data_IF_363773981109
#
_entry.id   IF_363773981109
#
_cell.length_a   1.000
_cell.length_b   1.000
_cell.length_c   1.000
_cell.angle_alpha   90.00
_cell.angle_beta   90.00
_cell.angle_gamma   90.00
#
_symmetry.space_group_name_H-M   'P 1'
#
loop_
_entity.id
_entity.type
_entity.pdbx_description
1 polymer ?
#
# COMPACT_ATOMS: atom_id res chain seq x y z
N UNK A 1 17.23 -34.75 -51.13
CA UNK A 1 17.52 -33.38 -50.74
C UNK A 1 16.56 -32.76 -49.45
N UNK A 2 15.20 -33.45 -49.68
CA UNK A 2 14.49 -32.45 -48.93
C UNK A 2 14.35 -33.70 -48.10
N UNK A 3 14.43 -34.50 -47.18
CA UNK A 3 14.82 -34.31 -45.83
C UNK A 3 16.17 -34.01 -45.20
N UNK A 4 17.29 -33.67 -46.00
CA UNK A 4 18.19 -33.14 -45.05
C UNK A 4 17.96 -31.35 -44.83
N UNK A 5 17.02 -30.81 -46.06
CA UNK A 5 16.80 -29.86 -45.69
C UNK A 5 15.82 -29.38 -45.06
N UNK A 6 14.92 -30.29 -44.42
CA UNK A 6 13.95 -30.23 -43.33
C UNK A 6 14.62 -30.70 -42.19
N UNK A 7 15.57 -31.22 -41.55
CA UNK A 7 16.19 -31.43 -40.51
C UNK A 7 17.31 -30.12 -40.53
N UNK A 8 17.95 -29.46 -41.63
CA UNK A 8 18.49 -28.11 -40.96
C UNK A 8 17.36 -27.14 -40.42
N UNK A 9 16.27 -27.13 -41.24
CA UNK A 9 15.31 -26.39 -40.85
C UNK A 9 14.37 -26.35 -38.98
N UNK A 10 14.97 -27.80 -38.81
CA UNK A 10 14.40 -28.35 -37.38
C UNK A 10 14.98 -28.01 -36.41
N UNK A 11 16.74 -28.24 -37.00
CA UNK A 11 17.58 -28.07 -35.86
C UNK A 11 18.14 -26.29 -35.37
N UNK A 12 17.84 -25.60 -36.38
CA UNK A 12 17.98 -24.39 -36.65
C UNK A 12 16.09 -23.48 -35.54
N UNK A 13 15.19 -24.50 -35.97
CA UNK A 13 14.23 -23.67 -34.91
C UNK A 13 14.69 -24.30 -33.66
N UNK A 14 15.16 -25.22 -32.99
CA UNK A 14 15.70 -25.63 -31.81
C UNK A 14 16.55 -24.76 -30.81
N UNK A 15 17.56 -24.49 -32.37
CA UNK A 15 18.73 -23.66 -31.84
C UNK A 15 18.11 -22.07 -31.26
N UNK A 16 17.11 -21.40 -31.78
CA UNK A 16 16.09 -20.50 -31.38
C UNK A 16 15.35 -20.63 -29.97
N UNK A 17 14.69 -21.87 -30.50
CA UNK A 17 14.23 -21.86 -28.84
C UNK A 17 14.92 -21.94 -27.92
N UNK A 18 16.21 -22.91 -27.77
CA UNK A 18 17.04 -22.51 -26.64
C UNK A 18 17.43 -21.42 -26.19
N UNK A 19 17.80 -20.47 -27.27
CA UNK A 19 18.17 -19.16 -27.05
C UNK A 19 17.48 -17.86 -26.68
N UNK A 20 15.73 -17.97 -26.99
CA UNK A 20 14.53 -17.56 -26.60
C UNK A 20 14.39 -18.08 -25.14
N UNK A 21 14.55 -19.47 -24.69
CA UNK A 21 14.46 -20.11 -23.09
C UNK A 21 15.45 -19.33 -22.37
N UNK A 22 16.91 -18.93 -22.63
CA UNK A 22 17.80 -18.95 -22.04
C UNK A 22 17.70 -17.63 -21.50
N UNK A 23 17.06 -16.61 -22.82
CA UNK A 23 16.78 -14.69 -22.64
C UNK A 23 15.87 -14.63 -21.18
N UNK A 24 14.59 -15.33 -21.78
CA UNK A 24 13.62 -15.58 -20.61
C UNK A 24 13.61 -15.91 -19.38
N UNK A 25 14.87 -16.95 -18.71
CA UNK A 25 14.93 -17.24 -17.80
C UNK A 25 16.02 -16.43 -17.64
N UNK A 26 17.23 -15.83 -18.09
CA UNK A 26 17.83 -14.64 -17.74
C UNK A 26 16.80 -13.44 -17.31
N UNK A 27 16.05 -12.66 -18.13
CA UNK A 27 14.99 -12.39 -17.80
C UNK A 27 13.83 -12.27 -15.82
N UNK A 28 13.68 -13.50 -15.60
CA UNK A 28 12.73 -13.87 -14.82
C UNK A 28 14.19 -13.96 -13.82
N UNK A 29 14.85 -14.26 -13.58
CA UNK A 29 16.36 -14.32 -12.71
C UNK A 29 16.58 -12.54 -12.32
N UNK A 30 16.56 -11.79 -13.18
CA UNK A 30 16.62 -10.35 -13.18
C UNK A 30 15.27 -9.74 -12.08
N UNK A 31 13.91 -9.93 -12.99
CA UNK A 31 12.83 -9.63 -12.17
C UNK A 31 12.51 -10.20 -10.17
N UNK A 32 13.21 -11.66 -10.38
CA UNK A 32 13.31 -12.11 -9.12
C UNK A 32 14.22 -10.78 -8.25
N UNK A 33 15.69 -10.95 -8.46
CA UNK A 33 16.54 -10.31 -8.03
C UNK A 33 15.79 -8.78 -7.18
N UNK A 34 15.23 -8.03 -8.48
CA UNK A 34 14.45 -7.24 -8.56
C UNK A 34 13.29 -6.86 -7.22
N UNK A 35 12.34 -7.70 -7.22
CA UNK A 35 11.26 -8.36 -6.30
C UNK A 35 11.81 -8.68 -4.87
N UNK A 36 13.18 -8.89 -4.84
CA UNK A 36 13.51 -9.52 -3.57
C UNK A 36 14.70 -8.19 -3.07
N UNK A 37 14.88 -7.26 -3.83
CA UNK A 37 15.70 -5.92 -3.28
C UNK A 37 14.52 -4.73 -2.97
N UNK A 38 13.40 -4.64 -3.59
CA UNK A 38 12.59 -4.03 -3.06
C UNK A 38 11.56 -4.79 -1.47
N UNK A 39 11.64 -6.58 -1.56
CA UNK A 39 11.11 -6.82 -0.56
C UNK A 39 12.03 -6.10 0.69
N UNK A 40 12.89 -5.82 0.11
CA UNK A 40 14.56 -5.44 1.40
C UNK A 40 14.05 -4.10 1.92
N UNK A 41 14.32 -3.09 1.27
CA UNK A 41 14.22 -1.89 1.24
C UNK A 41 12.52 -1.58 2.10
N UNK A 42 11.39 -2.69 1.61
CA UNK A 42 10.19 -2.15 2.13
C UNK A 42 10.24 -2.41 3.50
N UNK A 43 10.90 -3.84 4.08
CA UNK A 43 11.25 -4.46 5.36
C UNK A 43 12.40 -3.07 6.01
N UNK A 44 13.13 -2.95 5.68
CA UNK A 44 13.87 -1.67 6.33
C UNK A 44 13.36 -0.41 6.71
N UNK A 45 12.58 0.10 5.65
CA UNK A 45 11.48 1.91 5.84
C UNK A 45 10.55 0.84 7.09
N UNK A 46 9.76 -0.31 6.71
CA UNK A 46 8.78 -0.84 8.25
C UNK A 46 9.63 -0.52 9.45
N UNK A 47 10.92 -0.83 9.15
CA UNK A 47 11.77 -1.23 10.93
C UNK A 47 11.60 0.32 11.44
N UNK A 48 12.15 1.28 10.43
CA UNK A 48 12.55 2.72 10.54
C UNK A 48 11.78 3.22 11.14
N UNK A 49 10.52 3.23 10.26
CA UNK A 49 9.01 3.70 11.06
C UNK A 49 8.24 3.17 12.54
N UNK A 50 8.78 1.83 12.63
CA UNK A 50 8.15 1.04 13.67
C UNK A 50 9.02 1.89 14.76
N UNK A 51 10.79 1.98 15.04
CA UNK A 51 12.02 2.54 15.43
C UNK A 51 11.09 4.03 15.71
N UNK A 52 10.95 5.01 14.66
CA UNK A 52 10.43 6.01 15.11
C UNK A 52 9.17 6.43 15.88
N UNK A 53 8.07 5.68 15.52
CA UNK A 53 7.05 5.23 16.12
C UNK A 53 6.98 4.88 17.60
N UNK A 54 8.37 4.19 18.24
CA UNK A 54 8.64 3.61 19.35
C UNK A 54 9.29 5.34 19.94
N UNK A 55 9.99 6.04 19.20
CA UNK A 55 10.25 7.74 19.77
C UNK A 55 9.71 8.51 20.31
N UNK A 56 8.57 8.31 19.05
CA UNK A 56 7.42 9.33 19.45
C UNK A 56 6.89 9.19 20.52
N UNK A 57 5.78 7.88 21.05
CA UNK A 57 5.67 6.90 22.18
C UNK A 57 6.50 7.67 23.43
N UNK A 58 7.79 7.14 23.74
CA UNK A 58 8.67 7.53 24.62
C UNK A 58 8.69 8.77 24.95
N UNK A 59 8.73 9.48 24.05
CA UNK A 59 8.71 10.99 24.54
C UNK A 59 7.45 12.14 24.70
N UNK A 60 6.57 11.25 24.38
CA UNK A 60 4.89 11.67 24.61
C UNK A 60 5.01 11.12 26.15
N UNK A 61 5.35 9.70 26.38
CA UNK A 61 5.12 9.19 27.96
C UNK A 61 5.83 10.30 28.64
N UNK A 62 7.05 10.13 28.62
CA UNK A 62 8.33 11.45 28.92
C UNK A 62 7.16 12.88 29.36
N UNK A 63 6.94 13.42 28.09
CA UNK A 63 6.28 14.84 28.23
C UNK A 63 5.23 14.35 29.32
N UNK A 64 4.42 13.46 28.77
CA UNK A 64 3.31 13.23 29.90
C UNK A 64 3.70 13.31 31.39
N UNK A 65 4.43 12.85 31.97
CA UNK A 65 4.65 11.95 32.96
C UNK A 65 5.32 13.58 33.64
N UNK A 66 6.18 14.28 33.04
CA UNK A 66 6.85 16.02 33.76
C UNK A 66 5.67 16.86 33.78
N UNK A 67 4.94 16.94 32.57
CA UNK A 67 3.02 17.64 32.69
C UNK A 67 2.50 17.00 34.35
N UNK A 68 2.50 16.01 33.84
CA UNK A 68 0.94 15.51 34.63
C UNK A 68 1.43 14.95 36.23
N UNK A 69 2.76 14.21 36.46
CA UNK A 69 3.40 14.26 37.66
C UNK A 69 2.58 12.55 37.89
N UNK A 70 1.89 11.64 37.57
CA UNK A 70 1.52 10.29 37.80
C UNK A 70 1.24 9.69 36.33
N UNK A 71 1.81 8.41 35.59
CA UNK A 71 1.40 7.70 34.45
C UNK A 71 -0.16 7.61 34.72
N UNK A 72 -1.17 7.13 33.56
CA UNK A 72 -2.67 6.96 33.46
C UNK A 72 -2.49 5.61 33.91
N UNK A 73 -2.86 5.24 35.05
CA UNK A 73 -2.75 3.92 34.87
C UNK A 73 -3.93 2.95 33.89
N UNK A 74 -2.74 2.31 33.16
CA UNK A 74 -4.10 1.29 32.41
C UNK A 74 -4.78 0.42 33.38
N UNK A 75 -6.17 0.14 32.86
CA UNK A 75 -6.72 -0.59 33.95
C UNK A 75 -6.19 -2.09 33.75
N UNK A 76 -6.17 -2.54 34.74
CA UNK A 76 -5.61 -4.00 34.55
C UNK A 76 -6.96 -4.96 34.04
N UNK A 77 -6.69 -5.59 32.76
CA UNK A 77 -7.99 -6.41 32.42
C UNK A 77 -8.29 -7.42 33.49
N UNK A 78 -7.36 -7.98 34.38
CA UNK A 78 -7.30 -8.95 35.18
C UNK A 78 -8.52 -8.99 36.31
N UNK A 79 -9.44 -7.78 36.12
CA UNK A 79 -10.89 -7.73 36.59
C UNK A 79 -11.59 -8.55 35.57
N UNK A 80 -12.17 -9.41 36.04
CA UNK A 80 -13.42 -10.72 35.65
C UNK A 80 -14.39 -10.35 35.40
N UNK A 81 -14.48 -10.93 33.67
CA UNK A 81 -15.80 -10.31 33.17
C UNK A 81 -17.04 -10.93 33.94
N UNK A 82 -17.84 -10.47 35.32
CA UNK A 82 -18.46 -11.43 35.97
C UNK A 82 -19.73 -11.90 35.10
N UNK A 83 -20.18 -12.86 34.88
CA UNK A 83 -21.08 -13.61 34.20
C UNK A 83 -22.28 -13.40 34.87
N UNK A 84 -23.43 -12.41 34.24
CA UNK A 84 -24.55 -12.62 34.39
C UNK A 84 -25.52 -13.42 33.60
N UNK A 85 -26.12 -14.71 33.61
CA UNK A 85 -27.10 -15.55 33.28
C UNK A 85 -28.34 -14.79 33.09
N UNK A 86 -29.21 -14.12 32.34
CA UNK A 86 -30.52 -14.30 32.73
C UNK A 86 -30.90 -13.60 32.46
N UNK A 87 -32.10 -13.10 31.22
CA UNK A 87 -33.29 -12.87 31.33
C UNK A 87 -33.98 -12.52 29.83
N UNK A 88 -34.63 -13.25 29.03
CA UNK A 88 -35.45 -12.40 27.82
C UNK A 88 -35.67 -11.12 28.60
N UNK A 89 -35.81 -10.43 27.35
CA UNK A 89 -36.13 -8.88 27.02
C UNK A 89 -35.64 -8.42 26.43
N UNK A 90 -35.49 -8.32 24.83
CA UNK A 90 -35.40 -6.85 24.15
C UNK A 90 -36.62 -5.53 24.66
N UNK A 91 -36.28 -4.04 24.92
CA UNK A 91 -36.69 -3.32 23.84
C UNK A 91 -35.28 -2.66 23.46
N UNK A 92 -35.89 -1.60 22.34
CA UNK A 92 -34.82 -1.21 21.76
C UNK A 92 -34.34 0.31 22.66
N UNK A 93 -32.97 0.51 22.64
CA UNK A 93 -32.23 2.25 22.75
C UNK A 93 -31.91 2.67 21.76
N UNK A 94 -31.90 3.87 21.43
CA UNK A 94 -32.12 4.69 20.56
C UNK A 94 -30.64 4.36 20.16
N UNK A 95 -29.79 3.88 19.07
CA UNK A 95 -28.32 4.65 18.62
C UNK A 95 -28.80 5.52 18.49
N UNK A 96 -27.78 6.57 19.20
CA UNK A 96 -27.28 8.40 18.79
C UNK A 96 -26.84 8.75 17.83
N UNK A 97 -27.30 9.01 16.66
CA UNK A 97 -26.20 9.00 15.35
C UNK A 97 -25.51 10.18 15.26
N UNK A 98 -25.74 11.21 16.23
CA UNK A 98 -24.93 12.41 16.59
C UNK A 98 -24.00 12.86 17.47
N UNK A 99 -22.49 11.95 17.16
CA UNK A 99 -21.91 12.58 17.66
C UNK A 99 -20.64 12.57 16.43
N UNK A 100 -21.18 13.68 15.80
CA UNK A 100 -20.03 13.83 14.06
C UNK A 100 -18.72 14.07 14.31
N UNK A 101 -17.64 13.55 13.29
CA UNK A 101 -16.79 13.81 12.51
C UNK A 101 -17.04 14.76 11.56
N UNK A 102 -17.15 15.97 11.51
CA UNK A 102 -17.40 16.71 10.49
C UNK A 102 -17.15 16.10 8.92
N UNK A 103 -17.91 15.09 8.29
CA UNK A 103 -17.42 14.71 7.31
C UNK A 103 -17.48 15.86 5.64
N UNK A 104 -16.38 16.66 5.96
CA UNK A 104 -15.49 17.45 4.87
C UNK A 104 -14.34 17.68 4.77
N UNK A 105 -14.17 16.30 4.49
CA UNK A 105 -12.53 16.32 3.48
C UNK A 105 -12.97 15.36 2.47
N UNK A 106 -13.62 15.72 1.31
CA UNK A 106 -13.81 14.99 -0.46
C UNK A 106 -12.15 14.49 -0.21
N UNK A 107 -12.06 12.98 0.03
CA UNK A 107 -10.52 12.75 -0.55
C UNK A 107 -10.57 12.59 -1.82
N UNK A 108 -9.02 13.59 -2.10
CA UNK A 108 -8.88 13.64 -3.26
C UNK A 108 -9.06 12.09 -4.83
N UNK A 109 -9.95 12.19 -5.48
CA UNK A 109 -9.67 11.20 -6.42
C UNK A 109 -8.86 11.13 -7.13
N UNK A 110 -7.82 10.58 -6.83
CA UNK A 110 -6.90 10.26 -7.72
C UNK A 110 -6.72 9.72 -9.00
N UNK A 111 -7.12 10.23 -9.82
CA UNK A 111 -7.59 9.81 -10.84
C UNK A 111 -5.99 9.03 -11.54
N UNK A 112 -5.50 7.75 -11.23
CA UNK A 112 -4.77 7.25 -12.30
C UNK A 112 -5.06 7.57 -13.60
N UNK A 113 -3.55 8.65 -14.32
CA UNK A 113 -3.90 8.48 -15.90
C UNK A 113 -2.86 7.27 -16.31
N UNK A 114 -3.72 6.53 -17.11
CA UNK A 114 -2.95 5.49 -17.99
C UNK A 114 -1.99 6.49 -18.69
N UNK A 115 -0.68 5.97 -18.87
CA UNK A 115 0.15 6.03 -20.12
C UNK A 115 -0.43 6.22 -21.16
N UNK A 116 -0.93 7.05 -22.32
CA UNK A 116 -1.44 6.67 -23.17
C UNK A 116 -2.46 8.15 -23.03
N UNK A 117 -3.80 9.10 -22.54
CA UNK A 117 -4.16 9.72 -22.80
C UNK A 117 -3.91 11.22 -23.78
N UNK A 118 -4.27 11.60 -24.86
CA UNK A 118 -3.52 12.50 -25.39
C UNK A 118 -4.07 13.96 -25.35
N UNK A 119 -2.78 14.85 -25.07
CA UNK A 119 -2.65 16.52 -24.78
C UNK A 119 -3.86 17.21 -25.34
N UNK A 120 -4.45 17.19 -24.67
CA UNK A 120 -5.69 18.43 -24.86
C UNK A 120 -5.38 19.87 -24.57
N UNK A 121 -5.18 20.50 -25.19
CA UNK A 121 -4.28 21.46 -25.07
C UNK A 121 -5.70 22.49 -25.03
N UNK A 122 -5.59 22.88 -23.64
CA UNK A 122 -6.32 23.81 -22.89
C UNK A 122 -6.42 25.38 -24.18
N UNK A 123 -7.48 25.44 -24.95
CA UNK A 123 -7.99 26.88 -25.66
C UNK A 123 -8.10 27.77 -24.28
N UNK A 124 -7.33 29.16 -24.23
CA UNK A 124 -7.56 29.47 -22.93
C UNK A 124 -7.62 30.87 -24.28
N UNK A 125 -9.37 31.67 -23.51
CA UNK A 125 -9.44 32.89 -24.51
C UNK A 125 -8.35 33.66 -23.93
N UNK A 126 -8.38 34.84 -25.17
CA UNK A 126 -7.79 36.09 -25.07
C UNK A 126 -8.21 37.33 -24.14
N UNK A 127 -6.82 38.30 -24.22
CA UNK A 127 -7.01 39.68 -24.39
C UNK A 127 -6.28 40.65 -24.86
N UNK A 128 -6.87 41.34 -26.12
CA UNK A 128 -6.15 42.53 -26.14
C UNK A 128 -4.71 43.02 -27.10
N UNK A 129 -4.60 43.26 -28.80
CA UNK A 129 -3.58 43.90 -28.91
C UNK A 129 -3.88 45.26 -29.06
N UNK A 130 -2.98 46.48 -28.70
CA UNK A 130 -3.22 47.66 -28.63
C UNK A 130 -1.86 48.26 -29.75
N UNK A 131 -2.59 48.33 -31.43
CA UNK A 131 -2.10 49.22 -31.84
C UNK A 131 -2.73 50.31 -32.43
#
# INVERSE_FOLDING_TARGET
>A
EDLQSQNAVWLERQRQAEQDRTMLIGALEKERANLASVRAERLRTWEQRHEVSKDITSISVKQWQDTTGSAPKIPDSSKGVVASQGAAGAPHSPVDPRKGIPAKQASPVVTVRRLGDPMQQGAKGGWTTFA
#
